data_IF_960873086353
#
_entry.id   IF_960873086353
#
_cell.length_a   1.000
_cell.length_b   1.000
_cell.length_c   1.000
_cell.angle_alpha   90.00
_cell.angle_beta   90.00
_cell.angle_gamma   90.00
#
_symmetry.space_group_name_H-M   'P 1'
#
loop_
_entity.id
_entity.type
_entity.pdbx_description
1 polymer ?
#
# COMPACT_ATOMS: atom_id res chain seq x y z
N UNK A 1 2.60 44.27 -16.68
CA UNK A 1 2.24 43.28 -17.17
C UNK A 1 3.57 42.57 -17.54
N UNK A 2 3.89 41.12 -16.84
CA UNK A 2 3.15 40.03 -16.02
C UNK A 2 3.88 39.23 -15.25
N UNK A 3 3.16 39.28 -13.98
CA UNK A 3 3.97 38.34 -12.79
C UNK A 3 3.72 37.47 -13.23
N UNK A 4 4.53 36.09 -13.98
CA UNK A 4 3.76 34.84 -14.00
C UNK A 4 4.34 33.87 -12.59
N UNK A 5 2.88 34.05 -12.37
CA UNK A 5 2.33 32.87 -11.55
C UNK A 5 2.83 31.30 -11.76
N UNK A 6 3.78 30.63 -11.51
CA UNK A 6 4.27 29.34 -11.85
C UNK A 6 3.04 28.89 -10.69
N UNK A 7 2.16 28.15 -10.84
CA UNK A 7 1.54 26.94 -9.80
C UNK A 7 2.23 26.56 -8.80
N UNK A 8 2.52 26.44 -7.94
CA UNK A 8 3.09 26.10 -7.36
C UNK A 8 2.72 24.93 -7.34
N UNK A 9 3.40 23.67 -7.71
CA UNK A 9 2.81 21.84 -7.32
C UNK A 9 2.97 21.73 -5.68
N UNK A 10 1.60 22.27 -5.25
CA UNK A 10 1.70 21.68 -4.17
C UNK A 10 1.62 20.13 -3.84
N UNK A 11 3.00 19.89 -3.90
CA UNK A 11 3.02 18.12 -3.71
C UNK A 11 2.88 18.12 -2.40
N UNK A 12 1.39 17.53 -2.05
CA UNK A 12 0.74 16.79 -0.53
C UNK A 12 1.96 16.14 0.03
N UNK A 13 2.38 16.54 1.22
CA UNK A 13 3.23 15.52 2.07
C UNK A 13 3.37 14.27 1.57
N UNK A 14 4.59 13.79 0.65
CA UNK A 14 4.84 12.33 -0.06
C UNK A 14 4.44 11.80 1.26
N UNK A 15 3.63 10.21 1.38
CA UNK A 15 3.28 9.50 1.85
C UNK A 15 4.94 8.94 2.92
N UNK A 16 4.38 8.96 3.82
CA UNK A 16 6.05 8.20 4.80
C UNK A 16 5.67 7.01 4.70
N UNK A 17 6.33 6.81 3.64
CA UNK A 17 6.55 4.91 3.29
C UNK A 17 7.38 4.58 4.08
N UNK A 18 7.08 5.01 5.23
CA UNK A 18 8.65 4.19 5.92
C UNK A 18 8.00 2.49 6.32
N UNK A 19 9.00 1.80 6.19
CA UNK A 19 8.45 -0.09 5.93
C UNK A 19 8.32 -0.06 7.07
N UNK A 20 7.70 -0.86 8.21
CA UNK A 20 7.61 -1.39 9.14
C UNK A 20 7.80 -2.68 9.02
N UNK A 21 9.52 -3.07 9.46
CA UNK A 21 9.20 -4.60 10.11
C UNK A 21 8.31 -5.14 10.58
N UNK A 22 7.80 -6.37 10.48
CA UNK A 22 6.50 -6.92 11.26
C UNK A 22 6.66 -8.28 11.33
N UNK A 23 7.86 -9.10 12.43
CA UNK A 23 7.81 -10.57 12.73
C UNK A 23 6.54 -11.33 12.82
N UNK A 24 5.96 -12.30 11.71
CA UNK A 24 4.76 -12.71 12.13
C UNK A 24 5.22 -14.31 11.32
N UNK A 25 4.61 -15.39 12.57
CA UNK A 25 4.45 -16.71 12.27
C UNK A 25 3.26 -17.23 11.32
N UNK A 26 3.70 -18.32 9.88
CA UNK A 26 2.76 -18.30 9.20
C UNK A 26 2.34 -19.56 9.46
N UNK A 27 1.18 -20.46 9.32
CA UNK A 27 1.26 -21.93 8.70
C UNK A 27 2.05 -22.43 7.76
N UNK A 28 3.09 -23.80 7.67
CA UNK A 28 3.65 -23.95 6.88
C UNK A 28 3.54 -24.31 5.37
N UNK A 29 1.84 -24.78 5.34
CA UNK A 29 1.14 -25.17 4.56
C UNK A 29 1.42 -23.98 3.45
N UNK A 30 0.83 -22.49 4.12
CA UNK A 30 0.67 -20.87 3.52
C UNK A 30 2.32 -20.90 2.96
N UNK A 31 3.32 -21.15 3.46
CA UNK A 31 4.18 -20.70 3.43
C UNK A 31 4.63 -21.24 1.91
N UNK A 32 4.21 -22.45 1.79
CA UNK A 32 4.72 -23.61 0.42
C UNK A 32 3.69 -23.05 -0.34
N UNK A 33 2.14 -22.41 -0.13
CA UNK A 33 1.62 -22.22 -1.29
C UNK A 33 2.03 -20.74 -1.89
N UNK A 34 2.65 -20.01 -0.98
CA UNK A 34 2.96 -18.50 -1.28
C UNK A 34 4.60 -18.75 -1.73
N UNK A 35 5.15 -19.76 -2.16
CA UNK A 35 6.27 -20.09 -2.75
C UNK A 35 6.14 -20.65 -4.29
N UNK A 36 5.39 -21.29 -3.90
CA UNK A 36 4.61 -21.97 -5.61
C UNK A 36 3.79 -20.72 -6.47
N UNK A 37 3.16 -19.39 -5.87
CA UNK A 37 3.02 -18.88 -6.29
C UNK A 37 4.05 -17.36 -6.52
N UNK A 38 4.84 -17.52 -5.93
CA UNK A 38 6.56 -16.65 -6.49
C UNK A 38 6.69 -17.23 -7.54
N UNK A 39 6.56 -18.34 -7.66
CA UNK A 39 7.62 -19.25 -8.95
C UNK A 39 6.66 -19.17 -10.09
N UNK A 40 5.30 -18.58 -10.19
CA UNK A 40 4.38 -18.74 -11.01
C UNK A 40 4.35 -17.31 -11.37
N UNK A 41 4.06 -16.42 -11.11
CA UNK A 41 4.75 -15.06 -11.11
C UNK A 41 5.96 -15.15 -11.85
N UNK A 42 6.83 -15.66 -11.42
CA UNK A 42 8.48 -15.68 -11.69
C UNK A 42 8.62 -15.96 -13.30
N UNK A 43 7.84 -16.55 -13.70
CA UNK A 43 8.00 -17.41 -14.86
C UNK A 43 7.38 -16.27 -15.93
N UNK A 44 6.50 -15.32 -15.57
CA UNK A 44 5.52 -14.48 -16.61
C UNK A 44 6.29 -13.06 -16.64
N UNK A 45 7.33 -13.04 -15.49
CA UNK A 45 8.08 -11.61 -15.49
C UNK A 45 9.82 -11.80 -15.96
N UNK A 46 10.10 -13.23 -15.68
CA UNK A 46 11.66 -13.88 -15.96
C UNK A 46 12.69 -12.82 -14.55
N UNK A 47 11.77 -12.63 -13.46
CA UNK A 47 12.30 -12.13 -12.45
C UNK A 47 12.45 -12.99 -11.20
N UNK A 48 13.17 -13.42 -10.31
CA UNK A 48 13.12 -14.14 -8.77
C UNK A 48 12.02 -13.08 -8.04
N UNK A 49 11.19 -13.78 -7.67
CA UNK A 49 10.35 -13.11 -6.64
C UNK A 49 10.38 -13.29 -5.27
N UNK A 50 11.05 -12.87 -3.92
CA UNK A 50 10.59 -13.14 -2.77
C UNK A 50 9.95 -13.33 -2.26
N UNK A 51 9.17 -14.39 -2.01
CA UNK A 51 7.77 -14.55 -1.34
C UNK A 51 7.37 -13.86 -0.54
N UNK A 52 8.11 -13.18 1.01
CA UNK A 52 8.18 -12.69 1.53
C UNK A 52 7.27 -11.21 1.02
N UNK A 53 8.32 -10.84 0.10
CA UNK A 53 7.98 -9.53 -0.70
C UNK A 53 6.39 -9.33 -1.34
N UNK A 54 5.65 -10.48 -1.38
CA UNK A 54 4.44 -10.57 -1.81
C UNK A 54 3.43 -10.49 -0.52
N UNK A 55 3.35 -10.96 0.68
CA UNK A 55 2.69 -10.63 1.78
C UNK A 55 2.17 -9.06 1.80
N UNK A 56 3.41 -7.84 1.86
CA UNK A 56 2.35 -6.42 1.79
C UNK A 56 1.27 -6.20 0.99
N UNK A 57 1.98 -5.76 -0.24
CA UNK A 57 1.09 -6.18 -1.63
C UNK A 57 -0.59 -6.83 -1.74
N UNK A 58 -0.46 -8.19 -1.02
CA UNK A 58 -1.65 -9.05 -0.92
C UNK A 58 -2.64 -8.15 -0.12
N UNK A 59 -1.46 -8.36 1.28
CA UNK A 59 -2.33 -7.84 2.20
C UNK A 59 -3.43 -6.12 2.22
N UNK A 60 -2.48 -4.91 1.53
CA UNK A 60 -3.09 -4.23 0.90
C UNK A 60 -4.28 -3.94 0.17
N UNK A 61 -3.65 -5.42 -0.80
CA UNK A 61 -4.82 -5.14 -2.05
C UNK A 61 -6.42 -5.59 -1.27
N UNK A 62 -6.20 -6.74 -0.07
CA UNK A 62 -7.26 -7.63 0.14
C UNK A 62 -7.71 -5.91 1.51
N UNK A 63 -7.17 -5.68 1.98
CA UNK A 63 -7.78 -4.30 2.86
C UNK A 63 -8.40 -3.34 2.23
N UNK A 64 -8.14 -3.12 0.68
CA UNK A 64 -8.57 -2.02 -0.15
C UNK A 64 -9.69 -2.52 -0.51
N UNK A 65 -9.68 -4.01 -1.35
CA UNK A 65 -11.09 -4.46 -1.70
C UNK A 65 -12.09 -4.52 -0.11
N UNK A 66 -11.72 -4.84 0.72
CA UNK A 66 -12.73 -5.06 1.89
C UNK A 66 -13.87 -3.82 2.12
N UNK A 67 -14.79 -4.02 1.90
CA UNK A 67 -15.88 -2.90 1.92
C UNK A 67 -16.36 -2.50 3.44
N UNK A 68 -16.03 -3.50 4.21
CA UNK A 68 -16.72 -3.35 5.69
C UNK A 68 -15.44 -2.67 5.87
N UNK A 69 -13.91 -2.98 6.15
CA UNK A 69 -13.06 -1.92 6.14
C UNK A 69 -12.79 -0.54 5.73
N UNK A 70 -13.38 -0.40 4.50
CA UNK A 70 -13.39 0.85 3.70
C UNK A 70 -14.74 1.97 4.37
N UNK A 71 -15.69 1.40 4.85
CA UNK A 71 -16.50 1.91 5.86
C UNK A 71 -15.90 2.70 7.07
N UNK A 72 -15.72 1.76 7.82
CA UNK A 72 -14.93 2.23 9.09
C UNK A 72 -13.93 3.09 8.61
N UNK A 73 -12.93 3.30 8.22
CA UNK A 73 -11.89 4.30 7.66
C UNK A 73 -12.29 5.82 7.59
N UNK A 74 -13.89 5.55 6.52
CA UNK A 74 -14.34 6.79 6.42
C UNK A 74 -14.93 7.31 7.41
N UNK A 75 -15.42 6.57 8.60
CA UNK A 75 -15.82 7.15 9.53
C UNK A 75 -14.99 7.93 10.71
N UNK A 76 -13.31 7.33 10.42
CA UNK A 76 -12.55 7.60 10.89
C UNK A 76 -11.36 8.63 10.78
N UNK A 77 -11.64 9.29 9.75
CA UNK A 77 -10.63 10.22 9.66
C UNK A 77 -11.55 11.50 9.54
N UNK A 78 -11.42 11.88 10.60
CA UNK A 78 -11.17 13.53 10.62
C UNK A 78 -10.77 14.19 9.60
N UNK A 79 -12.38 14.66 8.91
CA UNK A 79 -11.85 15.69 7.75
C UNK A 79 -11.08 16.74 8.45
N UNK A 80 -9.75 17.31 7.77
CA UNK A 80 -9.05 18.30 8.43
C UNK A 80 -10.26 19.66 7.80
N UNK A 81 -10.91 19.60 9.04
CA UNK A 81 -12.31 21.07 9.11
C UNK A 81 -10.95 22.56 8.83
N UNK A 82 -11.53 23.18 8.12
CA UNK A 82 -11.01 23.98 7.77
C UNK A 82 -9.65 24.86 8.49
N UNK A 83 -8.72 25.60 8.15
CA UNK A 83 -8.11 26.76 8.52
C UNK A 83 -8.07 27.68 7.45
N UNK A 84 -9.17 28.44 6.75
CA UNK A 84 -8.96 30.13 6.78
C UNK A 84 -8.94 30.52 8.16
N UNK A 85 -7.84 31.57 8.06
CA UNK A 85 -7.49 32.56 8.78
C UNK A 85 -6.00 32.84 8.13
#
# INVERSE_FOLDING_TARGET
MTGDNVPKLKIGALPDDKPVKINVEIPAAVHRDLVAYAEALAGESGQQIDPAKLIGPMLGRFMATDRGFSRLRRGRHPSPAGGDG
#
